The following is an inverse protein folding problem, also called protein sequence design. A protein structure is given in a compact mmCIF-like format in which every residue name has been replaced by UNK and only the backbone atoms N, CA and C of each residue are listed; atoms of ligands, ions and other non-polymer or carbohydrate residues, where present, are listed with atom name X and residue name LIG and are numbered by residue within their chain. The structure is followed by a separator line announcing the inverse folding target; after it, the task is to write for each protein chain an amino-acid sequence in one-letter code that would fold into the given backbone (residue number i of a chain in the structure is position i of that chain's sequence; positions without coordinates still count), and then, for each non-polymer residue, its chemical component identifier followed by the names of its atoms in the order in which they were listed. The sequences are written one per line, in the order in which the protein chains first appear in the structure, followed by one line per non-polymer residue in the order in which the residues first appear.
data_IF_600883246844
#
_entry.id   IF_600883246844
#
_cell.length_a   1.000
_cell.length_b   1.000
_cell.length_c   1.000
_cell.angle_alpha   90.00
_cell.angle_beta   90.00
_cell.angle_gamma   90.00
#
_symmetry.space_group_name_H-M   'P 1'
#
loop_
_entity.id
_entity.type
_entity.pdbx_description
1 polymer ?
#
# COMPACT_ATOMS: atom_id res chain seq x y z
N UNK A 1 -58.07 81.13 11.31
CA UNK A 1 -58.82 79.64 10.92
C UNK A 1 -58.10 78.58 11.01
N UNK A 2 -58.34 78.30 11.99
CA UNK A 2 -58.61 76.64 11.81
C UNK A 2 -58.26 75.38 11.86
N UNK A 3 -57.54 75.14 13.26
CA UNK A 3 -57.67 74.08 13.77
C UNK A 3 -57.56 72.31 13.11
N UNK A 4 -55.94 71.53 13.60
CA UNK A 4 -56.65 70.23 14.07
C UNK A 4 -55.51 69.61 14.73
N UNK A 5 -55.58 70.16 16.07
CA UNK A 5 -54.97 69.28 17.18
C UNK A 5 -55.74 67.85 17.41
N UNK A 6 -55.41 66.78 16.92
CA UNK A 6 -56.13 65.87 18.18
C UNK A 6 -55.88 64.38 17.74
N UNK A 7 -55.23 63.66 18.64
CA UNK A 7 -55.12 61.97 19.35
C UNK A 7 -53.53 61.56 18.79
N UNK A 8 -53.30 61.82 19.58
CA UNK A 8 -52.07 60.40 20.22
C UNK A 8 -52.51 59.51 21.16
N UNK A 9 -52.77 58.38 20.28
CA UNK A 9 -53.44 57.13 21.33
C UNK A 9 -52.31 56.59 21.94
N UNK A 10 -52.67 56.46 23.04
CA UNK A 10 -52.12 56.11 24.23
C UNK A 10 -51.81 54.55 24.23
N UNK A 11 -51.99 53.71 23.35
CA UNK A 11 -52.29 52.75 22.94
C UNK A 11 -50.35 52.26 22.05
N UNK A 12 -49.88 53.18 21.79
CA UNK A 12 -48.97 53.05 20.77
C UNK A 12 -47.64 53.13 22.09
N UNK A 13 -47.61 53.42 22.68
CA UNK A 13 -46.85 53.18 23.95
C UNK A 13 -46.56 52.19 24.99
N UNK A 14 -47.47 51.32 24.71
CA UNK A 14 -47.42 49.92 25.46
C UNK A 14 -46.76 48.53 24.35
N UNK A 15 -46.82 48.89 23.12
CA UNK A 15 -46.76 48.00 22.03
C UNK A 15 -45.07 48.09 22.16
N UNK A 16 -44.46 49.24 22.34
CA UNK A 16 -42.58 49.42 22.18
C UNK A 16 -41.75 48.92 23.36
N UNK A 17 -42.71 48.94 24.27
CA UNK A 17 -42.09 48.07 25.55
C UNK A 17 -42.38 46.56 26.03
N UNK A 18 -42.55 45.62 24.91
CA UNK A 18 -42.82 44.07 25.03
C UNK A 18 -41.88 43.89 23.83
N UNK A 19 -41.12 44.56 23.25
CA UNK A 19 -40.02 44.04 22.26
C UNK A 19 -38.52 44.21 22.28
N UNK A 20 -38.46 44.57 23.68
CA UNK A 20 -37.13 44.86 24.53
C UNK A 20 -36.74 43.50 25.41
N UNK A 21 -37.57 42.49 25.58
CA UNK A 21 -36.98 41.73 26.54
C UNK A 21 -36.90 40.05 25.53
N UNK A 22 -36.50 39.72 24.71
CA UNK A 22 -35.79 39.02 23.89
C UNK A 22 -34.96 38.19 25.21
N UNK A 23 -35.11 37.50 26.48
CA UNK A 23 -34.21 36.99 26.56
C UNK A 23 -32.99 36.04 26.02
N UNK A 24 -32.09 36.81 25.79
CA UNK A 24 -30.84 35.43 25.09
C UNK A 24 -30.71 34.88 26.37
N UNK A 25 -31.29 33.46 26.29
CA UNK A 25 -31.12 32.20 27.34
C UNK A 25 -29.85 32.07 26.44
N UNK A 26 -28.67 32.05 26.95
CA UNK A 26 -27.53 31.31 26.65
C UNK A 26 -27.82 29.83 26.43
N UNK A 27 -27.62 29.33 25.13
CA UNK A 27 -27.40 28.17 25.11
C UNK A 27 -25.91 27.73 25.34
N UNK A 28 -26.04 27.08 26.79
CA UNK A 28 -24.94 26.75 27.18
C UNK A 28 -24.98 25.41 26.35
N UNK A 29 -23.78 25.44 25.67
CA UNK A 29 -23.47 24.21 25.09
C UNK A 29 -22.75 23.65 26.07
N UNK A 30 -23.40 22.17 26.36
CA UNK A 30 -22.11 21.31 27.26
C UNK A 30 -21.25 20.50 26.46
N UNK A 31 -19.99 21.65 26.72
CA UNK A 31 -18.72 20.79 26.26
C UNK A 31 -18.44 19.21 26.96
N UNK A 32 -18.68 18.23 26.02
CA UNK A 32 -17.67 17.15 26.44
C UNK A 32 -16.53 17.67 27.49
N UNK A 33 -16.28 16.97 28.64
CA UNK A 33 -15.21 16.93 29.20
C UNK A 33 -14.16 15.62 29.57
N UNK A 34 -12.71 15.36 29.47
CA UNK A 34 -11.89 14.43 29.87
C UNK A 34 -11.30 14.92 31.04
N UNK A 35 -10.86 13.80 31.32
CA UNK A 35 -9.95 14.18 32.96
C UNK A 35 -9.10 13.13 32.57
N UNK A 36 -7.72 13.14 32.93
CA UNK A 36 -6.63 12.67 32.66
C UNK A 36 -5.86 12.10 34.15
N UNK A 37 -5.06 10.76 34.51
CA UNK A 37 -4.91 10.33 35.38
C UNK A 37 -3.46 11.59 35.84
N UNK A 38 -2.89 12.72 35.15
CA UNK A 38 -1.90 13.64 35.62
C UNK A 38 -2.76 14.91 36.28
N UNK A 39 -4.38 15.00 36.20
CA UNK A 39 -5.35 16.08 36.73
C UNK A 39 -5.30 17.03 35.67
N UNK A 40 -4.86 16.86 34.33
CA UNK A 40 -5.21 17.50 33.45
C UNK A 40 -7.24 17.39 33.05
N UNK A 41 -7.57 18.37 32.74
CA UNK A 41 -8.99 18.86 32.23
C UNK A 41 -9.18 19.47 31.40
N UNK A 42 -9.59 18.55 30.07
CA UNK A 42 -10.16 19.36 28.45
C UNK A 42 -11.96 19.24 28.40
N UNK A 43 -11.94 20.50 27.91
CA UNK A 43 -13.10 20.41 27.20
C UNK A 43 -13.34 20.25 25.83
N UNK A 44 -14.45 20.03 25.47
CA UNK A 44 -14.43 19.99 23.59
C UNK A 44 -15.31 18.93 23.29
N UNK A 45 -15.13 18.37 22.56
CA UNK A 45 -16.25 17.57 21.94
C UNK A 45 -15.04 15.93 21.28
N UNK A 46 -15.80 14.62 22.08
CA UNK A 46 -15.41 13.83 21.72
C UNK A 46 -15.65 13.43 20.00
N UNK A 47 -14.62 13.07 19.51
CA UNK A 47 -15.04 12.82 18.09
C UNK A 47 -14.62 11.24 17.35
N UNK A 48 -13.97 10.23 18.59
CA UNK A 48 -14.15 9.27 18.94
C UNK A 48 -13.02 8.60 19.19
N UNK A 49 -12.52 6.84 19.01
CA UNK A 49 -11.01 6.42 19.47
C UNK A 49 -10.63 5.31 18.21
N UNK A 50 -9.33 5.78 17.91
CA UNK A 50 -8.44 5.38 17.03
C UNK A 50 -7.12 4.82 17.49
N UNK A 51 -6.53 3.77 17.50
CA UNK A 51 -5.59 2.78 17.98
C UNK A 51 -5.39 3.06 19.58
N UNK A 52 -6.48 3.01 20.64
CA UNK A 52 -6.61 2.85 21.83
C UNK A 52 -6.33 4.35 22.19
N UNK A 53 -6.47 5.06 21.44
CA UNK A 53 -6.60 6.63 22.07
C UNK A 53 -7.59 7.29 21.45
N UNK A 54 -8.45 8.32 22.53
CA UNK A 54 -9.40 9.16 22.48
C UNK A 54 -8.91 10.13 21.62
N UNK A 55 -9.94 10.73 20.82
CA UNK A 55 -9.51 11.54 19.77
C UNK A 55 -10.35 12.73 20.26
N UNK A 56 -9.81 13.62 20.73
CA UNK A 56 -10.77 14.94 21.36
C UNK A 56 -10.17 16.78 20.66
N UNK A 57 -11.51 17.08 20.37
CA UNK A 57 -11.91 18.59 20.01
C UNK A 57 -11.59 19.49 20.93
N UNK A 58 -10.69 20.43 20.74
CA UNK A 58 -10.57 21.66 22.23
C UNK A 58 -10.58 23.08 21.24
N UNK A 59 -11.13 23.93 21.42
CA UNK A 59 -11.49 25.38 21.18
C UNK A 59 -9.94 25.67 20.47
N UNK A 60 -8.84 25.25 21.43
CA UNK A 60 -7.33 25.32 20.81
C UNK A 60 -6.18 24.46 19.74
N UNK A 61 -7.20 23.42 19.79
CA UNK A 61 -6.26 22.65 18.65
C UNK A 61 -7.46 21.68 18.11
N UNK A 62 -7.69 21.30 16.59
CA UNK A 62 -8.58 20.26 16.10
C UNK A 62 -8.46 19.45 16.53
N UNK A 63 -7.37 18.29 17.01
CA UNK A 63 -7.36 17.14 17.85
C UNK A 63 -6.32 16.97 18.77
N UNK A 64 -6.64 16.35 19.88
CA UNK A 64 -6.04 15.81 20.96
C UNK A 64 -5.74 14.17 21.18
N UNK A 65 -5.21 13.61 21.04
CA UNK A 65 -5.10 12.19 21.71
C UNK A 65 -4.52 11.95 22.45
N UNK A 66 -5.38 11.00 23.66
CA UNK A 66 -5.33 10.64 24.63
C UNK A 66 -5.27 9.33 24.58
N UNK A 67 -4.62 8.20 25.11
CA UNK A 67 -4.75 7.24 25.56
C UNK A 67 -5.74 6.90 26.78
N UNK A 68 -6.50 5.84 26.25
CA UNK A 68 -7.69 5.45 27.54
C UNK A 68 -7.68 4.55 28.28
N UNK A 69 -6.02 4.49 28.71
CA UNK A 69 -5.66 3.93 30.16
C UNK A 69 -5.45 5.04 30.69
N UNK A 70 -4.91 6.20 30.33
CA UNK A 70 -4.77 7.50 31.22
C UNK A 70 -5.79 8.16 31.40
N UNK A 71 -7.22 7.91 30.84
CA UNK A 71 -8.53 8.38 31.34
C UNK A 71 -8.91 8.30 32.78
N UNK A 72 -9.24 9.21 33.46
CA UNK A 72 -10.16 9.14 34.58
C UNK A 72 -11.73 9.18 34.70
N UNK A 73 -12.11 9.86 34.09
CA UNK A 73 -13.11 10.59 33.64
C UNK A 73 -13.63 11.02 32.15
N UNK A 74 -14.66 10.21 31.90
CA UNK A 74 -15.43 11.50 30.57
C UNK A 74 -16.65 11.35 30.88
N UNK A 75 -17.04 12.79 30.56
CA UNK A 75 -18.76 12.69 30.33
C UNK A 75 -18.80 13.80 29.16
N UNK A 76 -20.05 13.30 28.17
CA UNK A 76 -20.56 13.72 27.25
C UNK A 76 -21.94 14.76 27.16
N UNK A 77 -21.67 15.58 26.43
CA UNK A 77 -23.26 16.45 26.45
C UNK A 77 -24.33 15.42 25.79
N UNK A 78 -23.92 14.84 24.60
CA UNK A 78 -24.41 13.97 23.65
C UNK A 78 -24.56 12.78 23.51
N UNK A 79 -25.72 11.71 23.52
CA UNK A 79 -25.47 10.38 23.77
C UNK A 79 -24.46 9.95 23.07
N UNK A 80 -23.37 8.51 23.23
CA UNK A 80 -22.03 8.32 22.36
C UNK A 80 -22.35 6.65 22.81
N UNK A 81 -21.62 6.22 21.77
CA UNK A 81 -21.58 4.69 21.65
C UNK A 81 -20.31 4.55 22.23
N UNK A 82 -20.22 3.45 22.86
CA UNK A 82 -19.03 2.38 23.32
C UNK A 82 -18.93 0.83 22.63
N UNK A 83 -17.89 0.60 22.74
CA UNK A 83 -17.64 -1.23 22.45
C UNK A 83 -16.95 -1.42 23.66
N UNK A 84 -17.44 -2.82 24.14
CA UNK A 84 -16.30 -3.20 25.38
C UNK A 84 -15.24 -4.30 24.58
N UNK A 85 -14.44 -4.82 25.11
CA UNK A 85 -13.79 -6.33 24.85
C UNK A 85 -14.53 -7.21 24.65
N UNK A 86 -15.57 -7.42 25.43
CA UNK A 86 -16.53 -8.41 24.91
C UNK A 86 -17.71 -8.44 23.41
N UNK A 87 -17.19 -7.36 22.83
CA UNK A 87 -17.96 -6.23 21.33
C UNK A 87 -19.61 -6.55 21.62
N UNK A 88 -19.38 -6.17 22.86
CA UNK A 88 -21.09 -5.70 23.24
C UNK A 88 -21.18 -4.14 23.43
N UNK A 89 -22.21 -3.43 22.54
CA UNK A 89 -22.09 -2.21 22.43
C UNK A 89 -23.47 -1.31 22.95
N UNK A 90 -22.83 -0.40 24.07
CA UNK A 90 -23.74 0.04 24.59
C UNK A 90 -23.47 1.73 24.12
N UNK A 91 -25.26 2.41 24.10
CA UNK A 91 -25.39 3.92 23.68
C UNK A 91 -26.06 4.49 24.83
N UNK A 92 -25.85 5.49 25.19
CA UNK A 92 -26.04 6.90 25.99
C UNK A 92 -25.25 7.73 26.69
N UNK A 93 -25.54 8.93 27.17
CA UNK A 93 -25.03 9.75 27.58
C UNK A 93 -24.08 9.55 28.67
N UNK A 94 -22.45 10.01 28.68
CA UNK A 94 -21.58 9.91 29.29
C UNK A 94 -21.61 10.48 30.65
N UNK A 95 -21.62 9.67 32.17
CA UNK A 95 -22.40 11.04 33.34
C UNK A 95 -20.54 10.22 33.79
N UNK A 96 -19.91 11.74 34.84
CA UNK A 96 -18.64 11.85 35.18
C UNK A 96 -18.81 10.53 36.61
N UNK A 97 -17.89 9.90 36.63
CA UNK A 97 -17.51 9.48 38.08
C UNK A 97 -16.57 9.43 38.59
N UNK A 98 -16.06 9.63 39.83
CA UNK A 98 -14.83 8.77 40.54
C UNK A 98 -14.34 7.94 40.64
N UNK A 99 -12.99 7.71 39.97
CA UNK A 99 -12.09 6.56 39.75
C UNK A 99 -12.33 5.46 38.60
N UNK A 100 -11.86 6.04 37.42
CA UNK A 100 -11.35 5.80 36.63
C UNK A 100 -12.83 4.20 35.98
N UNK A 101 -13.74 4.67 36.07
CA UNK A 101 -14.74 4.28 35.26
C UNK A 101 -16.32 5.01 34.24
N UNK A 102 -16.42 4.64 33.76
CA UNK A 102 -17.48 5.39 33.09
C UNK A 102 -18.76 4.68 33.10
N UNK A 103 -19.67 5.58 33.29
CA UNK A 103 -20.90 5.69 33.51
C UNK A 103 -21.92 5.85 32.57
N UNK A 104 -22.58 4.92 31.30
CA UNK A 104 -23.56 5.38 30.68
C UNK A 104 -24.94 5.28 31.18
N UNK A 105 -26.05 6.18 30.60
CA UNK A 105 -27.31 6.04 31.26
C UNK A 105 -27.55 6.09 30.23
N UNK A 106 -28.51 5.09 29.79
CA UNK A 106 -30.14 4.74 29.10
C UNK A 106 -30.70 4.45 28.83
N UNK A 107 -31.75 5.83 29.24
CA UNK A 107 -33.03 5.66 29.44
C UNK A 107 -33.40 5.44 31.11
N UNK A 108 -33.71 4.23 31.40
CA UNK A 108 -33.49 3.96 33.02
C UNK A 108 -32.35 3.24 33.78
N UNK A 109 -31.37 2.95 33.03
CA UNK A 109 -30.19 1.80 33.41
C UNK A 109 -29.26 2.57 33.38
N UNK A 110 -28.20 2.25 34.30
CA UNK A 110 -26.99 2.96 34.41
C UNK A 110 -25.90 2.02 34.10
N UNK A 111 -25.36 1.98 33.02
CA UNK A 111 -24.02 0.90 32.99
C UNK A 111 -22.66 1.37 33.56
N UNK A 112 -22.13 0.82 34.67
CA UNK A 112 -20.77 1.26 34.76
C UNK A 112 -19.56 0.47 33.88
N UNK A 113 -18.62 0.70 33.67
CA UNK A 113 -17.62 0.52 32.72
C UNK A 113 -16.18 1.06 32.98
N UNK A 114 -15.61 0.26 33.17
CA UNK A 114 -13.65 0.62 33.30
C UNK A 114 -13.03 0.67 31.99
N UNK A 115 -12.62 1.79 32.07
CA UNK A 115 -11.78 2.57 30.55
C UNK A 115 -10.84 1.20 29.90
N UNK A 116 -10.51 0.65 31.17
CA UNK A 116 -9.71 -1.08 30.63
C UNK A 116 -10.34 -1.90 29.65
N UNK A 117 -11.84 -1.86 30.00
CA UNK A 117 -12.90 -2.87 28.69
C UNK A 117 -13.16 -2.02 27.72
N UNK A 118 -12.80 -0.90 27.25
CA UNK A 118 -13.39 -0.12 26.43
C UNK A 118 -12.01 -0.32 25.20
N UNK A 119 -12.89 -0.97 24.18
CA UNK A 119 -12.60 -0.75 22.87
C UNK A 119 -12.45 0.24 21.66
N UNK A 120 -13.71 1.03 21.70
CA UNK A 120 -13.90 1.89 20.75
C UNK A 120 -14.85 2.88 21.77
N UNK A 121 -15.00 4.06 21.53
CA UNK A 121 -16.27 4.85 21.56
C UNK A 121 -16.05 6.07 20.02
N UNK A 122 -17.52 5.69 19.82
CA UNK A 122 -18.11 7.02 18.95
C UNK A 122 -18.86 7.58 18.83
N UNK A 123 -19.07 9.02 18.40
CA UNK A 123 -20.46 10.03 18.41
C UNK A 123 -21.29 9.34 17.78
N UNK A 124 -22.60 9.75 17.68
CA UNK A 124 -23.86 9.36 16.88
C UNK A 124 -23.76 10.00 15.46
N UNK A 125 -23.02 10.76 15.40
CA UNK A 125 -22.82 11.23 13.88
C UNK A 125 -21.62 10.41 13.23
N UNK A 126 -20.62 9.61 14.02
CA UNK A 126 -19.92 8.78 12.80
C UNK A 126 -19.93 7.51 12.97
N UNK A 127 -19.74 7.24 12.05
CA UNK A 127 -19.90 5.22 11.33
C UNK A 127 -18.87 4.81 12.99
N UNK A 128 -19.81 3.33 12.92
CA UNK A 128 -19.24 2.37 13.68
C UNK A 128 -17.77 1.87 13.64
N UNK A 129 -16.85 1.89 14.35
CA UNK A 129 -14.88 1.78 13.86
C UNK A 129 -15.41 0.02 13.24
N UNK A 130 -16.09 -0.73 14.32
CA UNK A 130 -16.22 -2.20 13.18
C UNK A 130 -16.84 -1.94 11.75
N UNK A 131 -17.61 -1.15 11.61
CA UNK A 131 -17.99 -1.38 10.11
C UNK A 131 -16.90 -0.51 8.89
N UNK A 132 -16.21 0.46 9.41
CA UNK A 132 -15.06 1.03 8.94
C UNK A 132 -13.93 0.10 8.91
N UNK A 133 -13.98 -0.72 9.75
CA UNK A 133 -12.86 -2.09 9.54
C UNK A 133 -13.13 -2.93 8.58
N UNK A 134 -14.64 -3.12 8.81
CA UNK A 134 -14.93 -4.27 8.13
C UNK A 134 -14.92 -3.99 6.44
N UNK A 135 -15.31 -2.38 6.25
CA UNK A 135 -15.30 -2.48 4.70
C UNK A 135 -14.01 -2.08 4.65
N UNK A 136 -13.00 -1.36 5.68
CA UNK A 136 -11.33 -1.84 4.71
C UNK A 136 -11.28 -2.24 4.40
N UNK A 137 -11.35 -3.44 5.25
CA UNK A 137 -10.76 -4.84 4.96
C UNK A 137 -11.14 -5.73 3.57
N UNK A 138 -12.75 -5.25 3.19
CA UNK A 138 -13.52 -5.86 2.39
C UNK A 138 -12.94 -4.75 0.73
N UNK A 139 -12.15 -3.96 1.09
CA UNK A 139 -11.92 -2.86 0.02
C UNK A 139 -10.15 -3.42 -0.25
N UNK A 140 -9.31 -4.65 1.20
CA UNK A 140 -8.28 -4.61 0.63
C UNK A 140 -8.32 -6.30 0.43
N UNK A 141 -9.72 -6.80 0.29
CA UNK A 141 -9.64 -8.05 -0.43
C UNK A 141 -9.87 -8.00 -2.26
N UNK A 142 -10.47 -6.28 -2.33
CA UNK A 142 -10.46 -6.57 -4.00
C UNK A 142 -9.43 -6.94 -4.95
N UNK A 143 -9.24 -7.75 -5.63
CA UNK A 143 -8.17 -7.39 -6.46
C UNK A 143 -8.02 -5.96 -7.27
N UNK A 144 -6.85 -5.41 -7.47
CA UNK A 144 -6.50 -4.11 -8.07
C UNK A 144 -5.86 -4.30 -9.23
N UNK A 145 -5.47 -3.91 -10.27
CA UNK A 145 -4.74 -3.95 -11.24
C UNK A 145 -3.79 -2.70 -11.59
N UNK A 146 -2.50 -2.60 -11.32
CA UNK A 146 -1.51 -1.89 -11.14
C UNK A 146 -0.69 -2.08 -12.51
N UNK A 147 -0.19 -1.33 -13.70
CA UNK A 147 0.83 -1.26 -14.84
C UNK A 147 1.51 -0.57 -15.23
N UNK A 148 2.08 -0.76 -15.31
CA UNK A 148 3.37 0.09 -16.07
C UNK A 148 4.04 0.10 -17.40
N UNK A 149 4.06 1.18 -18.21
CA UNK A 149 5.22 1.21 -19.66
C UNK A 149 6.77 1.48 -18.96
N UNK A 150 7.31 1.56 -19.69
CA UNK A 150 9.32 1.88 -19.81
C UNK A 150 9.24 2.12 -21.20
N UNK A 151 10.39 2.69 -20.94
CA UNK A 151 11.06 3.07 -22.44
C UNK A 151 12.36 3.18 -21.95
N UNK A 152 13.59 2.67 -22.36
CA UNK A 152 15.01 3.52 -22.63
C UNK A 152 15.41 3.32 -23.94
N UNK A 153 16.35 4.95 -24.30
CA UNK A 153 16.91 4.73 -25.23
C UNK A 153 18.35 5.41 -25.15
N UNK A 154 19.56 4.32 -25.77
CA UNK A 154 20.53 4.95 -25.37
C UNK A 154 20.80 5.00 -26.57
N UNK A 155 22.38 5.94 -26.76
CA UNK A 155 23.31 5.87 -28.21
C UNK A 155 24.27 6.87 -27.44
N UNK A 156 25.67 6.49 -28.56
CA UNK A 156 26.90 7.02 -28.36
C UNK A 156 27.10 7.15 -29.64
N UNK A 157 28.37 7.87 -30.03
CA UNK A 157 28.91 8.26 -31.17
C UNK A 157 29.78 8.60 -31.26
N UNK A 158 31.28 8.43 -32.13
CA UNK A 158 32.39 8.46 -31.98
C UNK A 158 32.97 7.24 -32.80
N UNK A 159 34.07 6.82 -32.01
CA UNK A 159 35.17 6.04 -32.17
C UNK A 159 34.40 4.42 -32.50
N UNK A 160 32.84 4.41 -31.26
CA UNK A 160 32.22 3.29 -31.52
C UNK A 160 30.57 4.02 -31.83
N UNK A 161 29.85 3.81 -32.73
CA UNK A 161 28.60 4.33 -33.02
C UNK A 161 27.81 2.70 -32.47
N UNK A 162 26.87 3.70 -31.32
CA UNK A 162 25.75 2.67 -31.16
C UNK A 162 24.55 3.48 -30.63
N UNK A 163 23.37 2.69 -31.24
CA UNK A 163 22.02 2.92 -30.92
C UNK A 163 21.23 1.59 -30.37
N UNK A 164 20.50 2.47 -29.14
CA UNK A 164 19.69 0.60 -28.48
C UNK A 164 18.30 1.17 -28.02
N UNK A 165 17.51 0.66 -28.22
CA UNK A 165 16.45 0.84 -27.74
C UNK A 165 15.63 -0.15 -26.61
N UNK A 166 14.81 0.39 -25.70
CA UNK A 166 14.48 -0.80 -25.03
C UNK A 166 12.80 -0.55 -24.70
N UNK A 167 11.95 -1.13 -24.57
CA UNK A 167 10.55 -1.25 -24.15
C UNK A 167 10.03 -2.62 -22.74
N UNK A 168 9.53 -1.86 -21.87
CA UNK A 168 9.14 -3.20 -21.10
C UNK A 168 7.73 -2.32 -20.54
N UNK A 169 6.71 -3.58 -20.26
CA UNK A 169 5.71 -3.09 -19.82
C UNK A 169 5.20 -4.31 -18.78
N UNK A 170 4.79 -3.83 -17.40
CA UNK A 170 4.55 -4.41 -16.07
C UNK A 170 3.21 -4.70 -15.71
N UNK A 171 2.20 -5.77 -15.05
CA UNK A 171 1.21 -5.44 -14.96
C UNK A 171 0.83 -6.52 -13.55
N UNK A 172 0.57 -5.73 -12.32
CA UNK A 172 0.21 -6.74 -11.47
C UNK A 172 -0.98 -6.44 -11.04
N UNK A 173 -1.90 -7.59 -10.75
CA UNK A 173 -3.21 -8.07 -10.37
C UNK A 173 -3.29 -9.11 -9.12
N UNK A 174 -3.78 -7.57 -8.20
CA UNK A 174 -3.28 -8.11 -6.41
C UNK A 174 -4.44 -7.60 -5.74
N UNK A 175 -4.17 -8.45 -5.01
CA UNK A 175 -5.09 -8.39 -3.21
C UNK A 175 -3.89 -8.54 -1.98
N UNK A 176 -4.06 -8.67 -0.87
CA UNK A 176 -3.66 -9.01 0.46
C UNK A 176 -2.96 -10.33 0.53
N UNK A 177 -4.08 -11.14 -0.09
CA UNK A 177 -3.48 -12.68 -0.32
C UNK A 177 -2.65 -13.29 -1.70
N UNK A 178 -3.40 -12.55 -2.96
CA UNK A 178 -2.87 -12.98 -3.98
C UNK A 178 -2.39 -11.81 -5.21
N UNK A 179 -1.40 -12.15 -5.82
CA UNK A 179 -0.64 -11.52 -7.19
C UNK A 179 -0.87 -12.35 -7.80
N UNK A 180 -1.10 -12.02 -8.93
CA UNK A 180 -0.68 -12.12 -10.77
C UNK A 180 0.19 -11.06 -11.09
N UNK A 181 1.85 -11.05 -11.37
CA UNK A 181 2.39 -10.25 -12.09
C UNK A 181 2.31 -10.99 -13.53
N UNK A 182 2.55 -9.74 -14.62
CA UNK A 182 2.99 -9.92 -15.60
C UNK A 182 3.73 -8.90 -16.50
N UNK A 183 4.87 -9.74 -16.97
CA UNK A 183 5.39 -8.73 -17.92
C UNK A 183 5.84 -8.84 -19.15
N UNK A 184 6.03 -8.50 -20.19
CA UNK A 184 6.78 -8.13 -21.58
C UNK A 184 7.57 -6.82 -21.72
N UNK A 185 9.06 -7.44 -22.20
CA UNK A 185 9.92 -6.01 -22.40
C UNK A 185 10.65 -7.16 -23.90
N UNK A 186 10.89 -5.85 -24.42
CA UNK A 186 11.76 -6.17 -25.78
C UNK A 186 13.62 -5.11 -25.88
N UNK A 187 14.50 -5.67 -26.06
CA UNK A 187 15.29 -4.48 -26.12
C UNK A 187 16.23 -4.98 -27.37
N UNK A 188 16.52 -3.56 -27.92
CA UNK A 188 17.47 -4.20 -29.60
C UNK A 188 18.60 -2.82 -28.84
N UNK A 189 19.96 -3.52 -29.78
CA UNK A 189 20.99 -2.86 -29.63
C UNK A 189 21.88 -2.95 -31.09
N UNK A 190 22.24 -1.77 -31.39
CA UNK A 190 22.95 -1.79 -33.23
C UNK A 190 24.62 -0.92 -32.68
N UNK A 191 25.57 -1.61 -32.61
CA UNK A 191 26.83 -1.16 -32.77
C UNK A 191 27.30 -0.91 -34.49
N UNK A 192 28.55 -0.04 -34.45
CA UNK A 192 29.02 0.11 -35.76
C UNK A 192 28.46 -0.97 -36.86
N UNK A 193 26.29 -0.78 -37.34
CA UNK A 193 25.88 -1.34 -38.03
C UNK A 193 25.96 -2.81 -38.08
N UNK A 194 26.32 -3.29 -36.89
CA UNK A 194 25.87 -4.54 -36.27
C UNK A 194 25.00 -4.98 -35.18
N UNK A 195 23.75 -5.52 -35.35
CA UNK A 195 22.66 -5.54 -34.05
C UNK A 195 23.81 -6.69 -33.72
N UNK A 196 23.87 -6.18 -32.08
CA UNK A 196 24.24 -6.67 -30.96
C UNK A 196 23.16 -7.27 -30.08
N UNK A 197 22.13 -6.84 -29.96
CA UNK A 197 21.22 -6.68 -29.09
C UNK A 197 19.63 -7.45 -29.99
N UNK A 198 19.11 -8.21 -29.60
CA UNK A 198 17.63 -8.50 -30.29
C UNK A 198 16.78 -9.32 -29.08
N UNK A 199 16.40 -8.92 -28.02
CA UNK A 199 15.77 -9.84 -26.90
C UNK A 199 14.30 -9.33 -26.84
N UNK A 200 13.09 -10.25 -26.36
CA UNK A 200 11.85 -10.24 -26.02
C UNK A 200 11.84 -11.10 -25.11
N UNK A 201 11.31 -10.90 -24.01
CA UNK A 201 11.27 -11.46 -23.00
C UNK A 201 9.89 -11.46 -22.06
N UNK A 202 8.96 -12.01 -21.56
CA UNK A 202 8.25 -12.27 -21.29
C UNK A 202 7.78 -13.24 -19.90
N UNK A 203 6.93 -12.91 -19.27
CA UNK A 203 6.79 -14.11 -18.07
C UNK A 203 4.75 -13.62 -17.30
N UNK A 204 4.73 -14.39 -16.66
CA UNK A 204 3.60 -14.63 -15.26
C UNK A 204 4.44 -14.98 -14.68
N UNK A 205 3.92 -15.02 -12.99
CA UNK A 205 4.32 -14.86 -11.76
C UNK A 205 3.21 -14.90 -10.98
N UNK A 206 2.45 -16.09 -10.33
CA UNK A 206 1.29 -16.32 -9.52
C UNK A 206 1.63 -16.36 -8.22
N UNK A 207 1.02 -15.69 -7.18
CA UNK A 207 1.88 -16.19 -5.74
C UNK A 207 0.30 -16.30 -4.75
N UNK A 208 0.09 -17.27 -4.41
CA UNK A 208 -1.09 -16.85 -3.44
C UNK A 208 -0.44 -17.43 -1.85
N UNK A 209 -0.80 -16.42 -0.91
CA UNK A 209 -1.00 -16.93 0.73
C UNK A 209 -1.53 -18.08 1.19
N UNK A 210 -1.24 -18.64 1.82
CA UNK A 210 -2.02 -19.93 2.40
C UNK A 210 -1.88 -19.89 3.93
N UNK A 211 -0.49 -19.46 4.41
CA UNK A 211 -0.66 -19.44 6.26
C UNK A 211 0.43 -18.33 6.17
N UNK A 212 0.17 -17.31 6.88
CA UNK A 212 0.74 -16.32 7.40
C UNK A 212 1.86 -15.59 6.21
N UNK A 213 3.48 -15.68 6.56
CA UNK A 213 4.14 -15.20 5.67
C UNK A 213 4.15 -16.73 4.34
N UNK A 214 3.75 -17.34 4.58
CA UNK A 214 3.96 -18.54 3.67
C UNK A 214 3.17 -18.45 2.31
N UNK A 215 3.07 -18.67 1.12
CA UNK A 215 2.66 -18.67 -0.20
C UNK A 215 3.26 -19.45 -1.29
N UNK A 216 2.42 -20.05 -2.38
CA UNK A 216 2.49 -21.03 -3.53
C UNK A 216 2.23 -20.45 -4.56
N UNK A 217 3.72 -20.63 -5.25
CA UNK A 217 3.73 -19.66 -6.64
C UNK A 217 4.05 -20.66 -7.89
N UNK A 218 3.16 -19.85 -8.88
CA UNK A 218 3.55 -20.35 -10.13
C UNK A 218 3.94 -19.66 -11.20
N UNK A 219 5.49 -19.69 -11.69
CA UNK A 219 6.11 -19.13 -12.60
C UNK A 219 6.10 -19.63 -13.94
N UNK A 220 6.17 -18.72 -15.34
CA UNK A 220 6.53 -19.12 -16.50
C UNK A 220 7.21 -17.56 -16.82
N UNK A 221 8.42 -18.27 -17.84
CA UNK A 221 9.11 -17.03 -18.27
C UNK A 221 9.46 -17.96 -19.78
N UNK A 222 9.14 -16.73 -20.77
CA UNK A 222 9.97 -17.06 -21.77
C UNK A 222 10.74 -16.19 -22.89
N UNK A 223 11.84 -15.70 -23.32
CA UNK A 223 12.78 -15.66 -24.29
C UNK A 223 13.00 -15.56 -25.58
N UNK A 224 13.14 -15.36 -26.63
CA UNK A 224 13.33 -14.98 -27.82
C UNK A 224 14.80 -14.27 -28.04
N UNK A 225 16.02 -14.71 -28.32
CA UNK A 225 16.93 -13.67 -28.89
C UNK A 225 18.07 -14.73 -29.70
N UNK A 226 17.82 -14.25 -30.93
CA UNK A 226 18.46 -14.65 -31.88
C UNK A 226 20.19 -14.18 -32.19
N UNK A 227 20.22 -13.15 -31.84
CA UNK A 227 22.25 -13.02 -31.22
C UNK A 227 22.62 -13.53 -30.50
N UNK A 228 21.79 -14.82 -29.47
CA UNK A 228 22.20 -15.48 -28.91
C UNK A 228 22.02 -16.77 -29.23
N UNK A 229 21.18 -16.96 -30.11
CA UNK A 229 20.42 -18.55 -31.18
C UNK A 229 19.51 -18.73 -30.47
N UNK A 230 19.20 -18.42 -29.25
CA UNK A 230 17.97 -18.57 -28.73
C UNK A 230 16.62 -18.51 -29.79
N UNK A 231 16.43 -19.36 -29.87
CA UNK A 231 14.38 -19.53 -30.38
C UNK A 231 13.51 -19.20 -29.62
N UNK A 232 13.64 -20.11 -28.74
CA UNK A 232 12.80 -20.05 -27.54
C UNK A 232 13.81 -20.68 -26.33
N UNK A 233 13.33 -19.82 -24.85
CA UNK A 233 14.11 -20.06 -24.21
C UNK A 233 12.25 -20.38 -23.10
N UNK A 234 12.31 -21.57 -22.65
CA UNK A 234 11.44 -21.61 -21.15
C UNK A 234 11.17 -21.85 -20.15
N UNK A 235 10.85 -21.37 -18.87
CA UNK A 235 10.82 -21.95 -17.54
C UNK A 235 9.59 -21.87 -17.32
N UNK A 236 9.05 -23.04 -16.78
CA UNK A 236 7.82 -22.94 -15.91
C UNK A 236 8.25 -23.61 -14.77
N UNK A 237 8.02 -23.05 -12.97
CA UNK A 237 8.27 -23.37 -12.28
C UNK A 237 7.14 -23.24 -11.08
N UNK A 238 7.23 -24.34 -10.57
CA UNK A 238 6.21 -24.02 -9.02
C UNK A 238 6.97 -24.47 -8.03
N UNK A 239 6.79 -23.69 -6.58
CA UNK A 239 6.89 -24.10 -5.67
C UNK A 239 6.45 -23.05 -4.17
N UNK A 240 7.15 -22.72 -3.23
CA UNK A 240 7.18 -22.14 -2.13
C UNK A 240 7.63 -20.80 -1.71
N UNK A 241 6.71 -19.59 -1.31
CA UNK A 241 7.63 -18.42 -1.58
C UNK A 241 7.47 -17.97 0.09
N UNK A 242 8.39 -17.42 0.63
CA UNK A 242 8.35 -16.86 2.18
C UNK A 242 8.55 -15.69 2.50
N UNK A 243 8.15 -14.73 2.85
CA UNK A 243 8.36 -13.32 2.82
C UNK A 243 8.58 -13.20 4.77
N UNK A 244 10.00 -13.00 4.39
CA UNK A 244 10.62 -12.89 5.45
C UNK A 244 10.21 -11.35 6.49
N UNK A 245 10.18 -10.74 5.75
CA UNK A 245 10.16 -9.07 6.45
C UNK A 245 8.99 -8.54 4.65
N UNK A 246 8.03 -7.89 5.52
CA UNK A 246 7.29 -7.12 4.91
C UNK A 246 6.57 -5.92 5.63
N UNK A 247 7.34 -4.92 5.29
CA UNK A 247 6.86 -3.84 5.90
C UNK A 247 7.06 -2.28 5.20
N UNK A 248 6.81 -1.08 5.37
CA UNK A 248 6.83 0.02 4.43
C UNK A 248 8.12 0.19 4.16
N UNK A 249 9.17 0.11 4.57
CA UNK A 249 10.35 0.42 4.75
C UNK A 249 11.46 -1.01 3.78
N UNK A 250 10.72 -2.18 3.79
CA UNK A 250 11.73 -3.28 3.44
C UNK A 250 10.61 -4.59 3.29
N UNK A 251 11.00 -4.75 1.86
CA UNK A 251 10.30 -6.39 1.83
C UNK A 251 11.19 -7.46 1.43
N UNK A 252 11.53 -8.83 1.64
CA UNK A 252 12.73 -9.67 1.55
C UNK A 252 11.43 -10.91 1.62
N UNK A 253 11.78 -11.51 0.63
CA UNK A 253 11.00 -12.76 -0.12
C UNK A 253 12.25 -13.97 -0.36
N UNK A 254 12.31 -15.01 -0.14
CA UNK A 254 12.44 -16.39 -1.29
C UNK A 254 11.50 -17.33 -2.04
N UNK A 255 11.84 -18.10 -2.70
CA UNK A 255 11.61 -18.85 -3.42
C UNK A 255 11.99 -20.32 -3.17
N UNK A 256 11.76 -21.18 -3.38
CA UNK A 256 12.34 -22.56 -3.39
C UNK A 256 11.14 -23.63 -3.97
N UNK A 257 11.63 -23.56 -5.62
CA UNK A 257 10.58 -24.27 -6.27
C UNK A 257 10.99 -25.97 -7.29
N UNK A 258 10.77 -26.16 -7.76
CA UNK A 258 10.94 -27.44 -9.03
C UNK A 258 10.52 -26.73 -10.16
N UNK A 259 11.16 -26.69 -11.30
CA UNK A 259 11.14 -25.97 -12.81
C UNK A 259 11.35 -27.00 -13.67
N UNK A 260 11.09 -26.69 -14.89
CA UNK A 260 11.21 -27.58 -16.32
C UNK A 260 12.09 -26.13 -17.07
N UNK A 261 13.05 -26.57 -17.89
CA UNK A 261 13.77 -25.75 -18.32
C UNK A 261 13.45 -25.89 -20.00
N UNK A 262 12.69 -25.60 -20.74
CA UNK A 262 12.87 -26.11 -22.28
C UNK A 262 13.84 -25.01 -23.28
N UNK A 263 14.43 -25.37 -24.20
CA UNK A 263 15.16 -24.29 -24.92
C UNK A 263 15.16 -24.86 -26.70
N UNK A 264 14.69 -24.23 -27.13
CA UNK A 264 14.90 -24.53 -28.82
C UNK A 264 16.15 -23.62 -29.48
N UNK A 265 17.04 -24.05 -30.00
CA UNK A 265 18.07 -22.84 -30.60
C UNK A 265 17.74 -23.06 -32.36
N UNK A 266 18.67 -22.03 -32.72
CA UNK A 266 18.19 -21.71 -34.35
C UNK A 266 19.28 -22.44 -35.22
N UNK A 267 20.35 -23.00 -34.14
CA UNK A 267 21.48 -24.03 -34.46
C UNK A 267 21.14 -25.32 -35.10
N UNK A 268 20.62 -25.82 -36.14
CA UNK A 268 20.06 -26.80 -36.73
C UNK A 268 20.45 -28.30 -36.05
N UNK A 269 22.01 -28.17 -35.48
CA UNK A 269 22.46 -29.43 -34.85
C UNK A 269 21.87 -29.34 -33.61
N UNK A 270 21.49 -28.49 -32.86
CA UNK A 270 21.20 -28.64 -31.44
C UNK A 270 19.58 -28.98 -31.16
N UNK A 271 19.55 -30.71 -30.65
CA UNK A 271 17.67 -30.66 -30.74
C UNK A 271 17.30 -29.67 -29.55
N UNK A 272 16.51 -29.83 -29.68
CA UNK A 272 14.97 -29.61 -28.45
C UNK A 272 15.47 -30.36 -27.03
N UNK A 273 16.07 -29.31 -26.17
CA UNK A 273 16.33 -29.59 -24.93
C UNK A 273 14.97 -29.80 -23.55
N UNK A 274 15.06 -30.70 -23.10
CA UNK A 274 13.78 -30.22 -21.57
C UNK A 274 14.76 -30.80 -20.50
N UNK A 275 14.89 -29.92 -19.49
CA UNK A 275 15.94 -29.73 -18.42
C UNK A 275 14.99 -30.15 -16.94
N UNK A 276 14.86 -30.75 -16.27
CA UNK A 276 14.58 -30.57 -15.14
C UNK A 276 15.45 -29.68 -13.92
N UNK A 277 14.72 -28.93 -13.29
CA UNK A 277 16.21 -27.67 -12.72
C UNK A 277 14.95 -27.08 -11.23
N UNK A 278 15.94 -27.26 -10.26
CA UNK A 278 15.23 -26.52 -9.15
C UNK A 278 15.31 -24.64 -9.49
N UNK A 279 13.83 -24.17 -9.17
CA UNK A 279 14.11 -23.06 -8.85
C UNK A 279 14.34 -22.18 -7.40
N UNK A 280 15.62 -21.13 -7.47
CA UNK A 280 15.56 -20.38 -6.04
C UNK A 280 16.03 -19.06 -6.14
N UNK A 281 15.16 -18.49 -5.83
CA UNK A 281 14.72 -17.13 -5.58
C UNK A 281 14.99 -16.03 -4.67
N UNK A 282 15.35 -15.07 -4.47
CA UNK A 282 15.56 -13.79 -3.36
C UNK A 282 14.82 -12.67 -4.42
N UNK A 283 13.91 -11.96 -3.47
CA UNK A 283 13.24 -11.11 -4.13
C UNK A 283 13.96 -9.65 -3.22
N UNK A 284 14.18 -8.19 -3.36
CA UNK A 284 14.61 -7.15 -1.95
C UNK A 284 13.87 -6.03 -2.76
N UNK A 285 13.18 -5.64 -1.90
CA UNK A 285 12.90 -3.78 -1.82
C UNK A 285 13.17 -2.88 -0.53
N UNK A 286 13.70 -2.09 -0.81
CA UNK A 286 14.17 -1.12 0.54
C UNK A 286 14.00 0.19 -0.05
N UNK A 287 13.16 0.71 0.64
CA UNK A 287 12.88 2.69 0.59
C UNK A 287 14.11 3.14 1.46
N UNK A 288 15.22 3.87 0.67
CA UNK A 288 16.63 4.32 1.04
C UNK A 288 16.27 5.07 1.28
N UNK A 289 15.37 6.54 0.69
CA UNK A 289 14.84 7.58 1.09
C UNK A 289 13.64 7.87 0.80
N UNK A 290 12.68 8.83 1.06
CA UNK A 290 11.22 9.24 0.60
C UNK A 290 11.14 9.03 -0.57
N UNK A 291 12.07 9.37 -1.44
CA UNK A 291 11.75 9.81 -2.92
C UNK A 291 13.03 8.69 -3.71
N UNK A 292 13.72 7.68 -3.16
CA UNK A 292 14.63 6.71 -3.60
C UNK A 292 13.82 5.09 -2.93
N UNK A 293 13.96 4.50 -4.24
CA UNK A 293 14.06 2.97 -3.72
C UNK A 293 14.78 2.04 -4.50
N UNK A 294 15.13 0.92 -4.01
CA UNK A 294 16.47 -0.23 -3.89
C UNK A 294 15.01 -1.10 -4.32
N UNK A 295 15.28 -2.16 -5.98
CA UNK A 295 14.76 -3.36 -5.92
C UNK A 295 15.83 -4.30 -6.53
N UNK A 296 16.09 -5.14 -5.59
CA UNK A 296 16.56 -6.12 -6.71
C UNK A 296 15.96 -7.80 -6.63
N UNK A 297 16.19 -8.52 -7.73
CA UNK A 297 15.72 -9.65 -7.94
C UNK A 297 16.44 -10.57 -8.40
N UNK A 298 16.63 -12.11 -7.89
CA UNK A 298 17.59 -12.76 -8.28
C UNK A 298 16.99 -14.04 -8.18
N UNK A 299 17.83 -14.73 -9.77
CA UNK A 299 17.29 -15.84 -9.83
C UNK A 299 18.20 -17.55 -10.36
N UNK A 300 18.30 -18.69 -9.30
CA UNK A 300 19.52 -19.38 -9.62
C UNK A 300 18.35 -20.60 -9.93
N UNK A 301 18.62 -20.99 -11.26
CA UNK A 301 17.96 -22.47 -11.72
C UNK A 301 18.99 -23.26 -12.35
N UNK A 302 19.55 -24.31 -11.21
CA UNK A 302 20.46 -25.67 -11.00
C UNK A 302 19.95 -26.30 -11.72
N UNK A 303 20.44 -27.14 -12.69
CA UNK A 303 19.88 -28.81 -13.32
C UNK A 303 19.34 -29.78 -12.61
N UNK A 304 18.63 -30.49 -12.18
CA UNK A 304 18.09 -31.14 -10.85
C UNK A 304 19.99 -32.37 -11.51
N UNK A 305 20.01 -32.73 -12.44
CA UNK A 305 20.99 -33.81 -12.97
C UNK A 305 22.57 -33.19 -12.78
N UNK A 306 22.33 -32.27 -12.49
CA UNK A 306 23.90 -31.51 -13.19
C UNK A 306 24.12 -30.11 -12.24
N UNK A 307 24.15 -30.20 -10.83
CA UNK A 307 24.02 -28.76 -10.29
C UNK A 307 24.91 -27.41 -10.66
N UNK A 308 26.02 -27.74 -11.42
CA UNK A 308 26.84 -27.18 -11.81
C UNK A 308 26.66 -26.30 -13.23
N UNK A 309 25.51 -27.03 -14.02
CA UNK A 309 25.15 -26.43 -14.81
C UNK A 309 23.60 -25.75 -14.25
N UNK A 310 23.66 -24.56 -14.40
CA UNK A 310 22.69 -23.14 -14.21
C UNK A 310 22.88 -22.29 -14.97
N UNK A 311 21.56 -21.60 -15.19
CA UNK A 311 21.19 -20.61 -15.40
C UNK A 311 20.89 -19.84 -14.14
N UNK A 312 21.93 -18.11 -13.79
CA UNK A 312 21.66 -17.01 -12.92
C UNK A 312 20.91 -16.06 -13.35
N UNK A 313 19.96 -15.43 -12.94
CA UNK A 313 19.38 -14.02 -13.71
C UNK A 313 19.25 -13.23 -12.54
N UNK A 314 19.55 -11.96 -12.58
CA UNK A 314 19.65 -10.91 -11.71
C UNK A 314 19.35 -9.77 -12.17
N UNK A 315 17.98 -8.67 -11.53
CA UNK A 315 17.71 -7.29 -12.02
C UNK A 315 18.45 -6.82 -10.68
N UNK A 316 18.80 -5.63 -11.06
CA UNK A 316 18.91 -4.54 -9.52
C UNK A 316 18.54 -2.99 -10.36
N UNK A 317 17.77 -2.46 -9.47
CA UNK A 317 17.37 -1.35 -9.82
C UNK A 317 17.32 -0.35 -8.81
N UNK A 318 17.77 1.15 -8.84
CA UNK A 318 17.43 2.10 -8.38
C UNK A 318 16.12 2.73 -8.92
N UNK A 319 14.94 3.39 -7.95
CA UNK A 319 14.09 3.87 -8.57
C UNK A 319 14.10 5.47 -8.34
N UNK A 320 13.54 6.54 -9.18
CA UNK A 320 13.63 7.71 -8.86
C UNK A 320 11.48 8.46 -8.79
N UNK A 321 11.06 8.93 -8.25
CA UNK A 321 9.91 9.38 -8.79
C UNK A 321 10.39 10.45 -9.16
N UNK A 322 9.47 11.06 -10.17
CA UNK A 322 9.76 12.45 -11.15
C UNK A 322 9.04 13.30 -10.42
N UNK A 323 7.93 12.85 -10.31
CA UNK A 323 6.64 14.18 -9.85
C UNK A 323 6.26 13.42 -8.71
N UNK A 324 5.74 14.22 -7.33
CA UNK A 324 5.06 14.33 -6.24
C UNK A 324 3.72 13.24 -6.75
N UNK A 325 2.72 12.86 -7.44
CA UNK A 325 1.74 11.49 -7.29
C UNK A 325 2.48 10.34 -8.04
N UNK A 326 3.55 9.94 -7.97
CA UNK A 326 4.46 8.72 -8.05
C UNK A 326 3.88 7.95 -9.76
N UNK A 327 3.53 8.92 -10.64
CA UNK A 327 2.74 8.37 -12.23
C UNK A 327 4.08 8.41 -12.81
N UNK A 328 5.13 9.14 -13.09
CA UNK A 328 6.74 9.69 -13.79
C UNK A 328 7.94 8.92 -12.60
N UNK A 329 8.44 7.85 -12.99
CA UNK A 329 9.66 7.58 -12.20
C UNK A 329 10.49 7.17 -13.14
N UNK A 330 12.14 7.59 -12.58
CA UNK A 330 13.04 6.82 -13.63
C UNK A 330 13.92 5.87 -12.66
N UNK A 331 13.80 4.42 -13.63
CA UNK A 331 13.93 3.13 -13.14
C UNK A 331 16.23 3.12 -13.89
N UNK A 332 16.63 3.51 -12.67
CA UNK A 332 18.19 2.90 -13.48
C UNK A 332 18.96 1.57 -12.85
N UNK A 333 19.24 0.45 -13.24
CA UNK A 333 19.36 -0.78 -13.06
C UNK A 333 20.68 -1.45 -13.82
N UNK A 334 21.00 -2.40 -13.10
CA UNK A 334 21.48 -3.23 -13.87
C UNK A 334 21.02 -5.03 -13.79
N UNK A 335 20.77 -5.56 -15.35
CA UNK A 335 20.53 -6.57 -15.19
C UNK A 335 21.42 -7.55 -15.75
N UNK A 336 21.24 -8.52 -15.58
CA UNK A 336 22.07 -9.95 -16.40
C UNK A 336 21.80 -11.31 -15.67
N UNK A 337 22.04 -11.92 -17.22
CA UNK A 337 22.28 -13.52 -17.44
C UNK A 337 23.58 -14.21 -17.15
N UNK A 338 23.93 -15.01 -16.33
CA UNK A 338 25.41 -15.90 -16.05
C UNK A 338 24.23 -17.07 -16.50
N UNK A 339 25.15 -17.74 -17.88
CA UNK A 339 24.87 -19.27 -18.39
C UNK A 339 26.24 -19.95 -17.67
N UNK A 340 25.96 -20.72 -16.74
CA UNK A 340 27.04 -21.89 -16.37
C UNK A 340 27.93 -22.45 -17.77
N UNK A 341 27.08 -22.71 -18.53
CA UNK A 341 27.95 -23.75 -19.34
C UNK A 341 26.72 -22.82 -21.27
N UNK A 342 27.44 -22.02 -21.65
CA UNK A 342 26.46 -21.52 -22.61
C UNK A 342 26.78 -22.22 -23.93
N UNK A 343 26.25 -22.11 -25.06
CA UNK A 343 26.55 -22.76 -26.01
C UNK A 343 27.90 -22.25 -27.07
N UNK A 344 28.18 -23.14 -27.54
CA UNK A 344 29.28 -22.83 -28.49
C UNK A 344 30.37 -21.25 -28.23
N UNK A 345 30.30 -20.42 -28.80
CA UNK A 345 31.42 -19.23 -28.64
C UNK A 345 30.69 -17.95 -28.07
N UNK A 346 29.63 -18.53 -27.32
CA UNK A 346 28.80 -17.59 -26.64
C UNK A 346 29.42 -17.27 -24.77
N UNK A 347 29.46 -16.21 -25.03
CA UNK A 347 29.82 -15.24 -23.68
C UNK A 347 28.90 -16.44 -22.32
N UNK A 348 29.86 -16.15 -21.13
CA UNK A 348 29.33 -17.02 -20.14
C UNK A 348 27.71 -16.20 -19.23
N UNK A 349 28.57 -14.46 -19.90
CA UNK A 349 28.40 -13.73 -18.55
C UNK A 349 27.15 -12.39 -19.78
N UNK A 350 26.14 -11.95 -19.86
CA UNK A 350 25.56 -11.23 -19.82
C UNK A 350 24.88 -10.18 -19.59
N UNK A 351 25.13 -8.64 -19.64
CA UNK A 351 25.40 -7.71 -18.59
C UNK A 351 24.64 -6.44 -19.10
N UNK A 352 23.68 -6.06 -18.55
CA UNK A 352 22.93 -4.98 -19.66
C UNK A 352 22.30 -3.84 -18.10
N UNK A 353 23.41 -2.40 -18.63
CA UNK A 353 22.95 -1.18 -18.06
C UNK A 353 21.71 -0.45 -18.67
N UNK A 354 20.59 0.07 -17.55
CA UNK A 354 19.83 0.93 -18.29
C UNK A 354 19.57 2.06 -17.92
N UNK A 355 18.44 2.55 -18.66
CA UNK A 355 18.31 4.08 -17.53
C UNK A 355 16.82 4.27 -18.41
N UNK A 356 16.15 4.09 -17.71
CA UNK A 356 14.50 3.93 -18.17
C UNK A 356 13.48 4.87 -17.29
N UNK A 357 12.56 5.78 -18.53
CA UNK A 357 11.46 6.25 -17.81
C UNK A 357 10.27 5.70 -18.35
N UNK A 358 9.39 5.57 -17.07
CA UNK A 358 8.58 4.54 -16.35
C UNK A 358 7.61 5.35 -16.00
N UNK A 359 6.31 5.10 -16.88
CA UNK A 359 4.95 5.59 -16.45
C UNK A 359 4.07 4.58 -15.84
N UNK A 360 3.55 4.98 -14.50
CA UNK A 360 2.40 3.87 -13.62
C UNK A 360 1.15 4.87 -14.11
N UNK A 361 0.07 3.75 -14.40
CA UNK A 361 -1.36 3.65 -14.63
C UNK A 361 -2.75 2.34 -13.91
N UNK A 362 -3.41 2.77 -13.62
CA UNK A 362 -3.89 1.86 -13.18
C UNK A 362 -5.54 1.57 -13.86
#
# INVERSE_FOLDING_TARGET
MATWLSRFNMFQLVSLFWAGLLVSVPFIVLADRVETKDGSILYGKILGTLDGNLSFETTYSSQVNIPLKELVSLSSSDPISVRTETNETLSGQFIPLPKAQLNIRNQNQVNELKFENIQHIWPPTATDPLVIEAEAYELELKMKWKSSIGFDLVGSSGNTDSIGAGFRMDSTYSNIFTELDLFLSYNTQTTNGKTDTDETKGGAEYDSIFRDQLAWYLRSDFEHDPVEQINLRSTLALGLKYNWIENLDYQVSTRFGSAVRYEDSTIDQVKEKIDPAFDLGLEYTHTLMKSLFLESELTLLPKVDNLSDYLFNHDTALIFPVIEDNTWHIRSGLSGTFDSIPKDDSEKMDMKYYFRVVYDFN
#
